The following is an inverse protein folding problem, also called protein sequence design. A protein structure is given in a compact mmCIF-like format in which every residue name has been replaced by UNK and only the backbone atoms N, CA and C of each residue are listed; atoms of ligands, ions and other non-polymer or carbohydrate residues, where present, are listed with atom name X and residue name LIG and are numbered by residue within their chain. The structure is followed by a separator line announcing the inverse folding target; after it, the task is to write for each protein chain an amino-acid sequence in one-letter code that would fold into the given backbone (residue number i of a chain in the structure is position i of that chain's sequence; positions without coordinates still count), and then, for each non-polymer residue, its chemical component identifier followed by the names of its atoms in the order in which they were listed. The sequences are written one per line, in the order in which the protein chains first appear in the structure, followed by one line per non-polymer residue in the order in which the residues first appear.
data_IF_435041075594
#
_entry.id   IF_435041075594
#
_cell.length_a   1.000
_cell.length_b   1.000
_cell.length_c   1.000
_cell.angle_alpha   90.00
_cell.angle_beta   90.00
_cell.angle_gamma   90.00
#
_symmetry.space_group_name_H-M   'P 1'
#
loop_
_entity.id
_entity.type
_entity.pdbx_description
1 polymer ?
#
# COMPACT_ATOMS: atom_id res chain seq x y z
N UNK A 1 -23.31 -25.96 68.41
CA UNK A 1 -23.13 -26.41 66.76
C UNK A 1 -23.50 -25.52 65.60
N UNK A 2 -23.25 -24.46 65.12
CA UNK A 2 -23.89 -23.51 64.02
C UNK A 2 -22.38 -22.46 63.36
N UNK A 3 -21.46 -22.72 63.51
CA UNK A 3 -20.28 -22.01 63.10
C UNK A 3 -18.74 -22.32 62.62
N UNK A 4 -18.77 -23.75 61.74
CA UNK A 4 -17.81 -24.47 60.72
C UNK A 4 -18.20 -24.85 59.90
N UNK A 5 -19.45 -23.88 58.52
CA UNK A 5 -19.45 -24.13 57.92
C UNK A 5 -19.11 -22.91 56.39
N UNK A 6 -18.84 -22.02 57.29
CA UNK A 6 -18.69 -20.81 56.50
C UNK A 6 -17.50 -20.53 56.12
N UNK A 7 -16.34 -20.95 56.57
CA UNK A 7 -14.89 -20.79 56.14
C UNK A 7 -14.36 -22.03 54.85
N UNK A 8 -15.39 -22.83 54.55
CA UNK A 8 -14.88 -23.31 53.52
C UNK A 8 -15.24 -23.20 52.13
N UNK A 9 -16.74 -22.59 52.06
CA UNK A 9 -16.76 -21.86 50.85
C UNK A 9 -15.85 -20.47 50.60
N UNK A 10 -15.55 -19.95 51.23
CA UNK A 10 -14.37 -18.57 50.77
C UNK A 10 -13.41 -19.22 49.90
N UNK A 11 -13.00 -19.91 50.68
CA UNK A 11 -11.38 -20.35 50.45
C UNK A 11 -11.51 -21.27 48.84
N UNK A 12 -12.46 -21.82 48.56
CA UNK A 12 -12.78 -22.97 47.34
C UNK A 12 -13.01 -21.75 45.81
N UNK A 13 -13.92 -20.40 46.07
CA UNK A 13 -14.12 -19.30 45.06
C UNK A 13 -12.61 -18.18 44.74
N UNK A 14 -12.53 -18.80 45.97
CA UNK A 14 -10.48 -17.62 45.54
C UNK A 14 -9.58 -18.05 44.85
N UNK A 15 -9.44 -19.83 44.97
CA UNK A 15 -8.47 -20.57 44.33
C UNK A 15 -9.20 -20.74 43.14
N UNK A 16 -10.34 -21.00 42.83
CA UNK A 16 -11.14 -20.72 41.33
C UNK A 16 -10.92 -19.43 40.69
N UNK A 17 -11.09 -18.95 41.06
CA UNK A 17 -10.65 -17.19 40.32
C UNK A 17 -9.26 -16.87 40.47
N UNK A 18 -8.38 -17.70 41.25
CA UNK A 18 -6.63 -17.28 41.08
C UNK A 18 -6.53 -18.24 39.77
N UNK A 19 -6.87 -19.62 39.93
CA UNK A 19 -6.55 -20.63 38.87
C UNK A 19 -7.34 -19.90 36.85
N UNK A 20 -7.97 -19.38 37.31
CA UNK A 20 -9.24 -18.76 35.84
C UNK A 20 -8.09 -17.29 35.32
N UNK A 21 -7.35 -16.61 36.37
CA UNK A 21 -6.62 -15.28 35.85
C UNK A 21 -5.68 -15.87 35.52
N UNK A 22 -4.98 -16.83 36.47
CA UNK A 22 -3.47 -17.47 35.96
C UNK A 22 -3.34 -18.11 34.39
N UNK A 23 -4.58 -19.06 33.89
CA UNK A 23 -4.96 -19.67 32.96
C UNK A 23 -4.87 -18.58 31.76
N UNK A 24 -5.80 -16.95 32.32
CA UNK A 24 -6.09 -16.19 30.98
C UNK A 24 -4.81 -15.04 30.95
N UNK A 25 -3.84 -15.24 32.11
CA UNK A 25 -3.06 -14.61 31.37
C UNK A 25 -1.64 -15.45 31.12
N UNK A 26 -1.91 -16.61 30.30
CA UNK A 26 -0.79 -17.60 30.18
C UNK A 26 -1.28 -17.91 28.33
N UNK A 27 -2.47 -17.51 27.75
CA UNK A 27 -2.59 -17.13 26.21
C UNK A 27 -1.85 -16.33 25.70
N UNK A 28 -0.22 -15.68 25.78
CA UNK A 28 0.18 -15.25 24.82
C UNK A 28 -0.83 -15.58 23.75
N UNK A 29 -1.86 -14.35 23.30
CA UNK A 29 -2.26 -14.10 21.63
C UNK A 29 -1.20 -14.80 20.43
N UNK A 30 -1.19 -16.09 20.06
CA UNK A 30 -0.38 -16.62 19.09
C UNK A 30 -0.93 -15.77 18.27
N UNK A 31 -0.51 -14.97 17.64
CA UNK A 31 -0.86 -13.80 16.85
C UNK A 31 -1.32 -15.08 15.26
N UNK A 32 -2.87 -14.69 15.18
CA UNK A 32 -3.48 -15.51 13.84
C UNK A 32 -2.43 -15.41 12.58
N UNK A 33 -2.40 -16.51 11.68
CA UNK A 33 -1.35 -16.15 10.81
C UNK A 33 -1.68 -15.31 10.41
N UNK A 34 -0.94 -14.79 9.38
CA UNK A 34 -1.30 -13.60 8.58
C UNK A 34 -1.49 -13.85 6.99
N UNK A 35 -2.98 -14.37 6.92
CA UNK A 35 -3.56 -14.29 5.65
C UNK A 35 -3.67 -13.72 4.49
N UNK A 36 -2.61 -13.77 3.49
CA UNK A 36 -2.35 -12.48 2.16
C UNK A 36 -3.04 -12.77 1.41
N UNK A 37 -4.16 -12.24 0.49
CA UNK A 37 -4.19 -12.68 -0.71
C UNK A 37 -3.32 -13.08 -1.12
N UNK A 38 -3.60 -13.66 -2.14
CA UNK A 38 -2.93 -14.31 -3.55
C UNK A 38 -2.29 -13.14 -4.76
N UNK A 39 -1.18 -13.33 -4.28
CA UNK A 39 -0.79 -11.60 -5.38
C UNK A 39 -0.20 -10.57 -5.05
N UNK A 40 -0.31 -10.46 -3.39
CA UNK A 40 -0.16 -9.66 -2.59
C UNK A 40 1.55 -9.29 -2.81
N UNK A 41 1.48 -7.87 -2.65
CA UNK A 41 2.70 -7.32 -3.16
C UNK A 41 3.16 -6.25 -2.02
N UNK A 42 4.46 -6.15 -2.14
CA UNK A 42 5.20 -4.84 -1.16
C UNK A 42 5.53 -3.89 -1.81
N UNK A 43 5.37 -2.47 -2.26
CA UNK A 43 6.02 -1.50 -3.21
C UNK A 43 7.20 -0.42 -1.85
N UNK A 44 8.42 -0.84 -3.01
CA UNK A 44 9.27 0.27 -1.80
C UNK A 44 8.72 1.27 -2.49
N UNK A 45 8.50 2.25 -1.63
CA UNK A 45 8.47 3.89 -1.49
C UNK A 45 9.54 4.25 -2.33
N UNK A 46 9.53 5.48 -2.70
CA UNK A 46 10.78 6.36 -2.91
C UNK A 46 11.47 7.04 -1.67
N UNK A 47 12.72 7.16 -1.84
CA UNK A 47 13.44 6.91 -0.28
C UNK A 47 13.58 5.77 0.37
N UNK A 48 13.04 4.95 0.29
CA UNK A 48 13.59 3.12 0.71
C UNK A 48 14.65 2.84 1.58
N UNK A 49 14.90 2.53 2.41
CA UNK A 49 15.73 1.76 2.97
C UNK A 49 17.30 2.76 3.66
N UNK A 50 16.58 4.16 3.50
CA UNK A 50 17.12 5.41 3.66
C UNK A 50 17.72 6.23 2.69
N UNK A 51 17.54 5.84 1.66
CA UNK A 51 18.10 6.78 0.67
C UNK A 51 17.36 7.97 0.32
N UNK A 52 17.81 8.60 -0.81
CA UNK A 52 17.26 10.16 -1.01
C UNK A 52 16.11 9.68 -2.09
N UNK A 53 14.76 10.11 -2.01
CA UNK A 53 13.41 10.16 -2.93
C UNK A 53 13.77 10.25 -3.92
N UNK A 54 13.55 10.26 -4.89
CA UNK A 54 13.19 10.09 -6.62
C UNK A 54 14.48 10.09 -7.14
N UNK A 55 15.29 8.74 -6.60
CA UNK A 55 16.52 8.76 -7.49
C UNK A 55 16.67 7.11 -7.51
N UNK A 56 17.53 7.07 -8.71
CA UNK A 56 17.95 5.80 -9.12
C UNK A 56 18.59 4.77 -8.40
N UNK A 57 18.94 4.93 -7.14
CA UNK A 57 19.66 4.73 -6.09
C UNK A 57 18.34 4.16 -5.03
N UNK A 58 17.22 4.91 -4.89
CA UNK A 58 16.10 4.53 -4.45
C UNK A 58 15.32 3.27 -4.73
N UNK A 59 15.62 3.19 -6.42
CA UNK A 59 15.10 2.07 -7.36
C UNK A 59 15.35 1.12 -7.08
N UNK A 60 17.01 0.54 -7.29
CA UNK A 60 18.05 -0.16 -6.91
C UNK A 60 17.74 -0.76 -5.26
N UNK A 61 18.00 0.55 -4.06
CA UNK A 61 17.77 -0.09 -3.02
C UNK A 61 16.26 -1.14 -2.80
N UNK A 62 15.36 -0.49 -3.31
CA UNK A 62 13.77 -1.05 -3.18
C UNK A 62 14.11 -2.71 -3.29
N UNK A 63 14.81 -3.07 -5.34
CA UNK A 63 15.32 -4.09 -5.38
C UNK A 63 15.76 -5.07 -5.15
N UNK A 64 17.31 -4.71 -3.85
CA UNK A 64 17.81 -5.17 -2.90
C UNK A 64 17.03 -5.55 -1.80
N UNK A 65 16.24 -4.70 -1.29
CA UNK A 65 15.04 -5.15 -0.22
C UNK A 65 14.52 -6.54 -0.67
N UNK A 66 13.97 -6.59 -1.67
CA UNK A 66 13.06 -7.50 -2.07
C UNK A 66 11.63 -7.05 -2.45
N UNK A 67 11.81 -6.00 -2.61
CA UNK A 67 10.17 -5.28 -3.25
C UNK A 67 9.82 -5.85 -4.36
N UNK A 68 8.42 -6.22 -4.39
CA UNK A 68 8.33 -6.62 -5.52
C UNK A 68 7.77 -5.62 -6.70
N UNK A 69 7.42 -4.28 -6.23
CA UNK A 69 7.41 -3.13 -6.73
C UNK A 69 8.26 -2.06 -6.22
N UNK A 70 8.96 -0.72 -7.70
CA UNK A 70 9.41 0.01 -6.92
C UNK A 70 8.83 1.26 -7.11
N UNK A 71 8.87 2.58 -6.95
CA UNK A 71 7.61 3.69 -6.84
C UNK A 71 8.11 4.36 -6.86
N UNK A 72 8.09 5.32 -7.76
CA UNK A 72 9.02 6.97 -8.31
C UNK A 72 7.19 7.83 -8.37
N UNK A 73 7.93 8.93 -7.89
CA UNK A 73 7.21 10.28 -7.73
C UNK A 73 7.33 10.85 -9.36
N UNK A 74 6.15 11.17 -10.41
CA UNK A 74 6.23 11.72 -11.86
C UNK A 74 5.66 13.43 -11.73
N UNK A 75 6.63 14.02 -12.47
CA UNK A 75 6.53 15.30 -12.46
C UNK A 75 6.92 15.31 -13.80
N UNK A 76 7.29 17.03 -14.42
CA UNK A 76 7.55 17.57 -15.67
C UNK A 76 7.69 18.67 -15.40
N UNK A 77 9.16 18.65 -16.07
CA UNK A 77 10.21 19.58 -16.19
C UNK A 77 9.30 21.43 -17.29
N UNK A 78 9.47 22.80 -17.54
CA UNK A 78 8.70 23.31 -18.19
C UNK A 78 9.20 23.23 -19.64
N UNK A 79 9.60 22.49 -20.05
CA UNK A 79 9.87 21.80 -21.12
C UNK A 79 9.48 20.64 -21.16
N UNK A 80 8.49 20.22 -21.15
CA UNK A 80 7.64 18.73 -20.81
C UNK A 80 8.05 17.74 -20.56
N UNK A 81 9.52 17.59 -20.33
CA UNK A 81 10.59 16.51 -20.00
C UNK A 81 10.16 15.43 -18.87
N UNK A 82 9.70 14.35 -18.81
CA UNK A 82 9.20 13.70 -17.69
C UNK A 82 10.54 13.22 -16.72
N UNK A 83 10.30 13.71 -15.04
CA UNK A 83 11.31 13.64 -14.18
C UNK A 83 10.46 13.62 -12.90
N UNK A 84 12.05 12.45 -12.28
CA UNK A 84 11.39 12.16 -11.43
C UNK A 84 11.41 13.03 -9.85
N UNK A 85 9.91 13.84 -9.36
CA UNK A 85 10.40 14.31 -8.54
C UNK A 85 8.73 14.68 -7.88
N UNK A 86 8.74 14.63 -6.20
CA UNK A 86 7.33 15.15 -5.86
C UNK A 86 6.65 16.35 -5.89
N UNK A 87 7.18 17.53 -5.74
CA UNK A 87 6.47 18.69 -6.17
C UNK A 87 6.63 19.46 -7.51
N UNK A 88 6.75 20.70 -7.69
CA UNK A 88 6.65 20.83 -9.07
C UNK A 88 8.10 21.43 -9.51
N UNK A 89 8.66 20.82 -10.06
CA UNK A 89 10.37 21.11 -10.35
C UNK A 89 10.34 22.46 -10.63
N UNK A 90 11.08 23.34 -9.85
CA UNK A 90 11.59 24.77 -10.34
C UNK A 90 13.11 24.13 -11.83
N UNK A 91 13.07 24.81 -12.80
CA UNK A 91 13.64 24.44 -14.28
C UNK A 91 15.28 24.06 -14.14
N UNK A 92 15.70 24.43 -12.78
CA UNK A 92 17.16 25.00 -12.64
C UNK A 92 17.92 23.74 -12.23
N UNK A 93 17.35 22.55 -11.33
CA UNK A 93 17.71 21.25 -10.59
C UNK A 93 17.61 20.62 -11.96
N UNK A 94 18.96 19.92 -11.65
CA UNK A 94 19.10 18.38 -11.92
C UNK A 94 18.54 17.70 -11.63
N UNK A 95 17.48 16.92 -12.28
CA UNK A 95 16.73 15.53 -11.59
C UNK A 95 16.63 14.37 -12.25
N UNK A 96 16.79 13.40 -12.54
CA UNK A 96 16.85 12.12 -12.52
C UNK A 96 15.58 12.08 -13.76
N UNK A 97 15.47 11.76 -14.81
CA UNK A 97 14.38 11.61 -15.70
C UNK A 97 13.59 9.97 -15.38
N UNK A 98 12.16 10.29 -16.57
CA UNK A 98 11.76 9.01 -16.14
C UNK A 98 12.00 7.65 -17.29
N UNK A 99 12.69 8.64 -18.32
CA UNK A 99 13.40 7.80 -19.14
C UNK A 99 15.09 6.96 -18.75
N UNK A 100 15.76 7.42 -17.58
CA UNK A 100 16.77 6.66 -17.20
C UNK A 100 16.20 5.82 -15.87
N UNK A 101 14.88 5.89 -15.31
CA UNK A 101 13.90 5.10 -14.30
C UNK A 101 13.71 3.59 -15.38
N UNK A 102 12.91 4.27 -15.90
CA UNK A 102 12.53 3.10 -17.15
C UNK A 102 13.94 2.04 -17.85
N UNK A 103 14.32 2.92 -18.41
CA UNK A 103 16.40 2.06 -18.91
C UNK A 103 16.80 1.23 -17.99
N UNK A 104 16.51 1.57 -16.40
CA UNK A 104 16.92 0.50 -14.79
C UNK A 104 16.11 -0.53 -14.90
N UNK A 105 15.03 -0.14 -15.08
CA UNK A 105 13.48 -0.96 -14.62
C UNK A 105 13.90 -2.24 -16.18
N UNK A 106 14.33 -2.08 -17.16
CA UNK A 106 14.03 -3.05 -17.63
C UNK A 106 15.37 -4.50 -17.94
N UNK A 107 16.33 -4.28 -17.23
CA UNK A 107 17.05 -5.39 -16.65
C UNK A 107 16.82 -5.82 -15.19
N UNK A 108 15.37 -5.25 -14.51
CA UNK A 108 14.91 -5.99 -13.04
C UNK A 108 13.43 -6.71 -13.31
N UNK A 109 13.66 -7.24 -12.69
CA UNK A 109 12.18 -8.17 -12.10
C UNK A 109 11.51 -7.61 -11.11
N UNK A 110 10.93 -6.80 -11.57
CA UNK A 110 9.92 -5.80 -10.89
C UNK A 110 9.48 -5.14 -11.69
N UNK A 111 8.25 -4.32 -10.94
CA UNK A 111 7.00 -3.89 -11.44
C UNK A 111 7.58 -2.14 -11.21
N UNK A 112 6.84 -1.75 -11.63
CA UNK A 112 7.27 0.05 -11.11
C UNK A 112 5.81 0.60 -11.15
N UNK A 113 5.34 1.39 -9.73
CA UNK A 113 4.49 2.45 -9.61
C UNK A 113 4.91 3.83 -9.78
N UNK A 114 4.52 4.04 -10.94
CA UNK A 114 4.26 5.59 -11.28
C UNK A 114 3.42 6.49 -10.50
N UNK A 115 3.75 7.29 -9.37
CA UNK A 115 2.71 7.88 -9.07
C UNK A 115 2.82 9.37 -9.34
N UNK A 116 1.35 9.63 -9.73
CA UNK A 116 1.27 11.07 -10.86
C UNK A 116 1.14 11.88 -10.13
N UNK A 117 2.39 13.06 -10.26
CA UNK A 117 1.81 14.33 -9.34
C UNK A 117 1.39 15.49 -10.41
N UNK A 118 1.28 14.98 -11.81
CA UNK A 118 0.64 16.11 -12.41
C UNK A 118 0.70 15.47 -14.12
N UNK A 119 -0.33 15.89 -14.77
CA UNK A 119 -0.90 15.46 -15.66
C UNK A 119 -0.38 16.39 -17.11
N UNK A 120 0.41 17.23 -16.79
CA UNK A 120 1.03 18.60 -17.99
C UNK A 120 1.16 17.56 -19.63
N UNK A 121 1.62 16.77 -19.46
CA UNK A 121 2.42 15.80 -20.45
C UNK A 121 2.71 14.30 -20.66
N UNK A 122 1.74 13.77 -19.87
CA UNK A 122 1.48 12.27 -19.80
C UNK A 122 1.67 11.46 -21.18
N UNK A 123 1.65 11.99 -22.45
CA UNK A 123 1.69 11.20 -23.75
C UNK A 123 3.05 11.20 -23.49
N UNK A 124 4.20 12.29 -23.43
CA UNK A 124 5.45 11.78 -23.15
C UNK A 124 6.26 10.59 -22.47
N UNK A 125 5.27 10.63 -21.20
CA UNK A 125 5.32 9.41 -20.46
C UNK A 125 5.18 8.23 -20.56
N UNK A 126 4.10 8.13 -21.40
CA UNK A 126 3.83 6.77 -22.43
C UNK A 126 4.67 6.63 -23.61
N UNK A 127 5.13 7.42 -23.84
CA UNK A 127 5.98 7.39 -24.95
C UNK A 127 7.43 6.78 -24.93
N UNK A 128 7.69 7.31 -23.21
CA UNK A 128 8.85 6.61 -22.95
C UNK A 128 8.74 4.99 -22.60
N UNK A 129 7.76 4.74 -21.69
CA UNK A 129 7.00 3.27 -21.26
C UNK A 129 7.14 2.44 -22.77
N UNK A 130 6.60 3.06 -23.48
CA UNK A 130 6.56 1.99 -24.73
C UNK A 130 7.96 1.77 -25.96
N UNK A 131 8.87 2.93 -25.66
CA UNK A 131 10.08 2.88 -25.73
C UNK A 131 11.10 1.97 -25.36
N UNK A 132 10.98 1.30 -23.91
CA UNK A 132 11.39 0.72 -23.50
C UNK A 132 10.94 -0.66 -23.13
N UNK A 133 9.61 -1.09 -23.94
CA UNK A 133 9.03 -2.17 -24.04
C UNK A 133 8.77 -2.20 -22.12
N UNK A 134 8.56 -1.23 -21.30
CA UNK A 134 7.80 -1.83 -20.23
C UNK A 134 6.44 -1.97 -19.85
N UNK A 135 5.61 -1.33 -20.67
CA UNK A 135 3.76 -1.52 -20.17
C UNK A 135 3.41 -2.31 -19.76
N UNK A 136 3.77 -3.46 -19.43
CA UNK A 136 3.32 -4.34 -18.93
C UNK A 136 4.05 -4.77 -16.96
N UNK A 137 4.87 -3.54 -16.89
CA UNK A 137 5.82 -3.81 -15.94
C UNK A 137 5.31 -2.46 -14.86
N UNK A 138 4.72 -1.73 -15.47
CA UNK A 138 4.63 0.16 -14.67
C UNK A 138 2.63 -0.32 -14.60
N UNK A 139 2.20 0.40 -13.68
CA UNK A 139 1.05 1.43 -13.65
C UNK A 139 1.11 2.52 -12.78
N UNK A 140 -0.42 2.99 -12.76
CA UNK A 140 -0.10 4.66 -12.08
C UNK A 140 -0.70 4.34 -10.31
N UNK A 141 -0.27 5.37 -9.29
CA UNK A 141 -1.15 5.87 -8.63
C UNK A 141 -1.19 7.23 -8.36
N UNK A 142 -1.78 8.06 -7.48
CA UNK A 142 -1.48 9.49 -8.19
C UNK A 142 -2.38 9.70 -8.51
N UNK A 143 -3.53 9.18 -9.24
CA UNK A 143 -4.38 9.68 -10.09
C UNK A 143 -5.59 9.75 -9.35
N UNK A 144 -6.04 10.67 -9.48
CA UNK A 144 -7.68 11.68 -8.91
C UNK A 144 -8.36 11.71 -9.57
N UNK A 145 -9.66 12.51 -9.59
CA UNK A 145 -10.90 12.01 -10.56
C UNK A 145 -10.60 13.35 -11.43
N UNK A 146 -10.11 14.14 -11.24
CA UNK A 146 -9.81 14.89 -12.20
C UNK A 146 -8.81 14.63 -13.56
N UNK A 147 -7.48 13.57 -12.78
CA UNK A 147 -6.95 13.44 -13.56
C UNK A 147 -7.03 12.24 -14.60
N UNK A 148 -8.18 11.53 -14.64
CA UNK A 148 -8.86 10.04 -14.79
C UNK A 148 -8.62 10.13 -16.41
N UNK A 149 -9.19 11.28 -17.10
CA UNK A 149 -9.51 11.18 -18.52
C UNK A 149 -7.87 11.79 -19.31
N UNK A 150 -7.13 12.88 -18.56
CA UNK A 150 -5.70 12.82 -19.23
C UNK A 150 -5.01 11.46 -19.35
N UNK A 151 -4.94 10.92 -18.19
CA UNK A 151 -4.26 9.47 -18.18
C UNK A 151 -4.84 8.49 -19.02
N UNK A 152 -6.13 8.10 -19.16
CA UNK A 152 -6.46 7.03 -20.21
C UNK A 152 -6.40 7.80 -21.65
N UNK A 153 -6.62 9.00 -21.79
CA UNK A 153 -6.56 9.36 -23.19
C UNK A 153 -4.87 9.30 -23.50
N UNK A 154 -3.89 9.60 -22.78
CA UNK A 154 -2.44 9.86 -23.27
C UNK A 154 -1.54 8.51 -23.15
N UNK A 155 -2.35 7.68 -21.99
CA UNK A 155 -1.53 6.39 -21.42
C UNK A 155 -2.27 5.28 -21.84
N UNK A 156 -2.92 4.89 -22.93
CA UNK A 156 -3.96 4.17 -23.02
C UNK A 156 -3.73 2.38 -22.44
N UNK A 157 -4.39 1.88 -22.24
CA UNK A 157 -3.72 0.16 -21.80
C UNK A 157 -3.00 -0.30 -20.06
N UNK A 158 -2.23 1.68 -19.89
CA UNK A 158 -1.58 1.44 -18.74
C UNK A 158 -2.10 1.01 -17.40
N UNK A 159 -2.61 0.37 -16.38
CA UNK A 159 -3.34 -0.26 -15.45
C UNK A 159 -3.30 1.17 -14.60
N UNK A 160 -4.09 1.67 -13.66
CA UNK A 160 -3.74 2.63 -12.91
C UNK A 160 -4.78 2.32 -11.70
N UNK A 161 -4.90 2.56 -9.96
CA UNK A 161 -5.17 2.71 -9.14
C UNK A 161 -5.89 4.22 -8.59
N UNK A 162 -6.81 4.32 -8.38
CA UNK A 162 -7.95 5.53 -8.15
C UNK A 162 -7.75 6.05 -6.63
N UNK A 163 -6.87 6.98 -6.56
CA UNK A 163 -6.78 7.55 -5.43
C UNK A 163 -7.54 7.98 -4.49
N UNK A 164 -7.93 8.02 -3.48
CA UNK A 164 -9.17 8.69 -2.73
C UNK A 164 -9.06 8.70 -1.38
N UNK A 165 -9.49 10.08 -1.03
CA UNK A 165 -9.44 10.19 0.31
C UNK A 165 -10.76 9.67 1.03
N UNK A 166 -10.67 8.42 1.92
CA UNK A 166 -11.97 7.87 2.55
C UNK A 166 -12.33 8.54 3.68
N UNK A 167 -13.69 8.79 4.22
CA UNK A 167 -13.63 9.27 5.36
C UNK A 167 -13.78 8.05 6.20
N UNK A 168 -12.99 7.96 7.59
CA UNK A 168 -12.80 7.44 8.65
C UNK A 168 -14.04 6.87 9.10
N UNK A 169 -15.12 7.86 9.37
CA UNK A 169 -16.21 7.73 10.29
C UNK A 169 -17.02 7.07 9.53
N UNK A 170 -17.53 6.72 8.32
CA UNK A 170 -18.47 6.14 7.46
C UNK A 170 -17.68 4.85 6.62
N UNK A 171 -16.06 4.60 6.67
CA UNK A 171 -15.54 3.08 5.99
C UNK A 171 -15.72 2.20 6.72
N UNK A 172 -17.24 1.74 6.93
CA UNK A 172 -17.82 0.43 7.20
C UNK A 172 -19.52 0.72 6.78
N UNK A 173 -19.64 1.70 6.73
CA UNK A 173 -21.04 2.12 5.73
C UNK A 173 -21.46 1.59 4.52
N UNK A 174 -22.16 0.98 4.33
CA UNK A 174 -22.47 -0.37 2.91
C UNK A 174 -23.18 0.81 1.68
N UNK A 175 -23.30 1.66 2.37
CA UNK A 175 -24.03 2.97 1.46
C UNK A 175 -22.37 3.67 0.30
N UNK A 176 -22.07 3.97 1.90
CA UNK A 176 -20.71 4.65 1.13
C UNK A 176 -19.75 3.97 0.88
N UNK A 177 -19.46 2.92 0.73
CA UNK A 177 -18.63 1.67 -0.14
C UNK A 177 -19.46 1.52 -1.20
N UNK A 178 -20.62 1.15 -1.61
CA UNK A 178 -20.68 0.80 -2.51
C UNK A 178 -20.71 2.21 -3.92
N UNK A 179 -20.81 3.42 -3.32
CA UNK A 179 -20.64 4.89 -4.05
C UNK A 179 -19.30 4.90 -4.47
N UNK A 180 -18.28 4.05 -3.26
CA UNK A 180 -17.04 4.02 -3.72
C UNK A 180 -16.58 3.22 -4.50
N UNK A 181 -17.12 1.99 -4.72
CA UNK A 181 -16.91 0.97 -5.88
C UNK A 181 -17.06 1.25 -6.93
N UNK A 182 -18.31 1.98 -7.24
CA UNK A 182 -19.37 2.46 -8.30
C UNK A 182 -18.75 3.96 -9.20
N UNK A 183 -17.67 4.57 -8.08
CA UNK A 183 -16.46 5.79 -8.46
C UNK A 183 -15.42 4.77 -9.21
N UNK A 184 -14.95 4.38 -8.36
CA UNK A 184 -13.39 3.36 -8.66
C UNK A 184 -13.70 2.23 -10.18
N UNK A 185 -14.88 2.05 -10.37
CA UNK A 185 -15.25 0.93 -11.52
C UNK A 185 -15.81 1.67 -13.07
N UNK A 186 -16.67 3.02 -12.18
CA UNK A 186 -16.67 3.89 -13.66
C UNK A 186 -15.21 4.84 -14.02
N UNK A 187 -14.12 5.25 -13.25
CA UNK A 187 -13.34 5.56 -13.85
C UNK A 187 -12.57 4.40 -14.63
N UNK A 188 -12.53 3.19 -14.45
CA UNK A 188 -12.24 2.49 -14.93
C UNK A 188 -10.78 1.49 -14.62
N UNK A 189 -10.31 2.05 -12.99
CA UNK A 189 -9.35 2.24 -12.19
C UNK A 189 -9.20 0.66 -12.08
N UNK A 190 -8.47 -0.17 -11.86
CA UNK A 190 -8.14 -1.55 -11.24
C UNK A 190 -8.72 -1.80 -9.69
N UNK A 191 -8.14 -0.59 -8.99
CA UNK A 191 -8.74 -0.49 -7.77
C UNK A 191 -8.38 0.89 -7.03
N UNK A 192 -8.33 0.96 -5.81
CA UNK A 192 -7.84 2.64 -4.83
C UNK A 192 -6.98 2.16 -4.06
N UNK A 193 -6.34 3.36 -4.12
CA UNK A 193 -4.74 3.75 -3.43
C UNK A 193 -5.35 4.70 -2.36
N UNK A 194 -4.76 4.54 -1.25
CA UNK A 194 -5.61 5.08 -0.25
C UNK A 194 -4.67 5.24 1.38
N UNK A 195 -4.65 5.72 2.39
CA UNK A 195 -4.04 6.04 3.49
C UNK A 195 -4.63 5.17 4.14
N UNK A 196 -3.68 4.26 4.62
CA UNK A 196 -4.10 2.55 5.59
C UNK A 196 -4.87 3.13 6.46
N UNK A 197 -4.43 4.59 7.15
CA UNK A 197 -4.88 5.34 8.63
C UNK A 197 -6.60 5.54 8.44
N UNK A 198 -7.18 5.30 7.09
CA UNK A 198 -8.55 5.41 6.63
C UNK A 198 -9.46 4.00 6.42
N UNK A 199 -8.12 2.96 6.48
CA UNK A 199 -8.88 1.26 5.83
C UNK A 199 -9.25 0.90 6.94
N UNK A 200 -10.83 0.10 6.58
CA UNK A 200 -11.49 -0.73 7.33
C UNK A 200 -11.46 -2.35 6.68
N UNK A 201 -11.43 -3.39 7.32
CA UNK A 201 -11.61 -4.54 7.20
C UNK A 201 -12.54 -5.17 6.05
N UNK A 202 -13.97 -4.32 6.62
CA UNK A 202 -15.45 -3.95 5.61
C UNK A 202 -14.89 -3.91 4.39
N UNK A 203 -14.03 -2.65 3.87
CA UNK A 203 -13.82 -1.88 2.89
C UNK A 203 -12.57 -2.73 1.95
N UNK A 204 -11.83 -3.48 2.74
CA UNK A 204 -11.12 -4.17 1.82
C UNK A 204 -11.32 -5.62 1.24
N UNK A 205 -12.47 -6.50 2.30
CA UNK A 205 -13.80 -7.14 1.72
C UNK A 205 -14.24 -7.15 0.89
N UNK A 206 -15.24 -5.79 1.00
CA UNK A 206 -15.87 -5.54 0.15
C UNK A 206 -15.23 -5.03 -1.42
N UNK A 207 -14.50 -4.09 -1.46
CA UNK A 207 -13.88 -4.40 -2.68
C UNK A 207 -13.31 -5.44 -2.85
N UNK A 208 -12.65 -6.54 -2.66
CA UNK A 208 -12.38 -7.45 -2.90
C UNK A 208 -13.82 -8.69 -4.20
N UNK A 209 -15.04 -8.23 -3.10
CA UNK A 209 -15.62 -9.28 -3.24
C UNK A 209 -16.27 -8.31 -5.01
N UNK A 210 -15.94 -7.47 -5.01
CA UNK A 210 -16.73 -6.40 -6.39
C UNK A 210 -14.99 -6.75 -7.38
N UNK A 211 -14.09 -7.75 -7.33
CA UNK A 211 -13.29 -7.67 -8.17
C UNK A 211 -11.92 -6.54 -8.24
N UNK A 212 -12.26 -5.61 -7.61
CA UNK A 212 -11.01 -4.40 -7.21
C UNK A 212 -9.86 -4.49 -5.86
N UNK A 213 -8.92 -4.29 -6.75
CA UNK A 213 -7.66 -3.98 -5.60
C UNK A 213 -7.91 -2.96 -4.69
N UNK A 214 -6.98 -3.12 -3.82
CA UNK A 214 -7.11 -2.22 -2.41
C UNK A 214 -5.06 -2.22 -2.17
N UNK A 215 -5.16 -0.89 -2.48
CA UNK A 215 -3.41 -0.62 -2.11
C UNK A 215 -3.11 0.38 -1.17
N UNK A 216 -2.72 -0.19 0.22
CA UNK A 216 -2.22 1.25 1.05
C UNK A 216 -0.91 1.42 1.57
N UNK A 217 -0.96 2.61 1.60
CA UNK A 217 0.13 3.38 1.85
C UNK A 217 0.08 4.59 3.17
N UNK A 218 1.10 5.29 3.63
CA UNK A 218 2.68 4.62 3.73
C UNK A 218 2.57 4.44 5.29
N UNK A 219 3.18 2.96 5.19
CA UNK A 219 3.16 2.07 6.38
C UNK A 219 4.85 2.16 6.44
N UNK A 220 5.23 2.81 7.53
CA UNK A 220 6.94 2.90 8.08
C UNK A 220 7.11 2.12 9.31
N UNK A 221 6.26 1.96 10.08
CA UNK A 221 6.79 1.56 11.12
C UNK A 221 6.30 0.16 11.38
N UNK A 222 6.89 -1.11 12.03
CA UNK A 222 6.28 -2.27 12.71
C UNK A 222 5.39 -2.17 13.10
N UNK A 223 4.39 -1.32 14.10
CA UNK A 223 3.09 -1.39 14.07
C UNK A 223 2.22 -0.88 13.04
N UNK A 224 2.59 -0.41 12.14
CA UNK A 224 2.03 0.40 11.17
C UNK A 224 1.70 -1.21 10.20
N UNK A 225 2.75 -1.21 10.00
CA UNK A 225 2.96 -2.65 8.81
C UNK A 225 2.30 -3.65 9.09
N UNK A 226 2.11 -4.21 10.49
CA UNK A 226 1.39 -4.97 11.48
C UNK A 226 -0.03 -5.00 10.62
N UNK A 227 -0.35 -3.52 11.03
CA UNK A 227 -2.00 -2.90 10.65
C UNK A 227 -2.33 -3.07 9.89
N UNK A 228 -1.75 -2.79 8.95
CA UNK A 228 -1.83 -3.28 7.20
C UNK A 228 -2.18 -4.64 7.03
N UNK A 229 -1.14 -5.58 7.63
CA UNK A 229 -1.59 -6.64 7.02
C UNK A 229 -2.33 -7.67 7.50
N UNK A 230 -3.13 -6.87 9.09
CA UNK A 230 -4.18 -7.92 9.41
C UNK A 230 -5.21 -6.97 8.86
N UNK A 231 -5.15 -6.18 7.58
CA UNK A 231 -6.33 -5.50 7.11
C UNK A 231 -6.65 -6.61 5.50
N UNK A 232 -5.16 -7.49 5.55
CA UNK A 232 -5.32 -7.99 4.24
C UNK A 232 -5.56 -7.32 2.91
N UNK A 233 -4.98 -6.06 2.63
CA UNK A 233 -5.22 -5.63 1.36
C UNK A 233 -3.99 -6.47 0.02
N UNK A 234 -4.37 -5.38 -0.98
CA UNK A 234 -3.94 -6.57 -2.08
C UNK A 234 -1.73 -5.86 -2.22
N UNK A 235 -1.92 -5.00 -2.29
CA UNK A 235 -0.63 -4.29 -1.85
C UNK A 235 -0.22 -3.29 -0.18
N UNK A 236 1.13 -3.73 0.47
CA UNK A 236 1.20 -2.49 0.94
C UNK A 236 2.91 -1.99 0.52
N UNK A 237 2.85 -0.11 0.63
CA UNK A 237 3.66 0.61 0.33
C UNK A 237 4.87 1.11 1.84
N UNK A 238 5.51 1.05 1.47
CA UNK A 238 6.25 1.04 2.81
C UNK A 238 7.71 1.81 2.40
N UNK A 239 8.98 2.80 3.41
CA UNK A 239 10.01 3.06 3.29
C UNK A 239 11.12 2.24 3.59
N UNK A 240 10.38 0.77 3.95
CA UNK A 240 11.40 -0.32 4.63
C UNK A 240 10.58 -1.50 4.26
N UNK A 241 10.95 -2.43 2.97
CA UNK A 241 10.61 -2.90 2.43
C UNK A 241 11.13 -4.38 3.03
N UNK A 242 12.61 -3.92 3.34
CA UNK A 242 13.39 -5.55 4.03
C UNK A 242 12.45 -5.95 5.24
N UNK A 243 12.17 -4.60 6.08
CA UNK A 243 11.43 -4.62 7.34
C UNK A 243 10.19 -5.36 7.14
N UNK A 244 9.27 -5.17 6.03
CA UNK A 244 8.05 -5.56 5.85
C UNK A 244 7.68 -7.48 5.38
N UNK A 245 8.99 -7.07 4.63
CA UNK A 245 9.29 -8.70 4.17
C UNK A 245 9.75 -9.18 5.04
N UNK A 246 10.58 -9.66 6.18
CA UNK A 246 11.08 -9.42 7.17
C UNK A 246 9.80 -9.77 8.49
N UNK A 247 8.81 -9.53 8.47
CA UNK A 247 7.54 -9.76 8.75
C UNK A 247 6.49 -10.62 8.38
N UNK A 248 6.38 -10.44 7.08
CA UNK A 248 5.57 -11.69 6.49
C UNK A 248 6.16 -12.96 6.49
N UNK A 249 7.83 -13.08 6.62
CA UNK A 249 8.20 -13.90 6.64
C UNK A 249 7.94 -14.90 7.84
N UNK A 250 8.41 -14.38 9.12
CA UNK A 250 7.95 -14.50 10.36
C UNK A 250 6.49 -14.74 10.69
N UNK A 251 5.83 -13.98 9.82
CA UNK A 251 4.36 -14.61 10.25
C UNK A 251 3.56 -15.40 9.34
N UNK A 252 4.38 -16.04 8.69
CA UNK A 252 3.86 -17.28 7.40
C UNK A 252 4.09 -18.58 8.49
N UNK A 253 3.05 -19.00 8.38
CA UNK A 253 2.69 -20.51 8.78
C UNK A 253 3.25 -21.64 8.14
#
# INVERSE_FOLDING_TARGET
MKKAIIFTVVGSVAAAAAIYCATFQHSATEALPIALPEGFTVTAHTGCEGTKDNTLESISAGVEAGADIVEIDLHFLPDGTPVLNHDRPDGDKILPTLDSALELLTGLDVKMNIDVKATDNMAEAYALIRKHGTESKVFFTGVEDDDVEAVKSSAPGIPYYLNVSVDKKINTDFAYLESLVKKVKDSGAIGINMKFTACSDELVRFFRSEGLLVSLWTANSKREMKRCLALSPDNITTRKPSVLKGIIVENKA
#
